data_IF_181784605338
#
_entry.id   IF_181784605338
#
_cell.length_a   1.000
_cell.length_b   1.000
_cell.length_c   1.000
_cell.angle_alpha   90.00
_cell.angle_beta   90.00
_cell.angle_gamma   90.00
#
_symmetry.space_group_name_H-M   'P 1'
#
loop_
_entity.id
_entity.type
_entity.pdbx_description
1 polymer ?
#
# COMPACT_ATOMS: atom_id res chain seq x y z
N UNK A 1 5.99 14.88 -25.61
CA UNK A 1 5.78 14.29 -24.18
C UNK A 1 7.39 14.41 -23.57
N UNK A 2 6.79 15.27 -22.29
CA UNK A 2 8.39 15.85 -21.62
C UNK A 2 8.72 14.51 -21.27
N UNK A 3 10.09 14.10 -21.50
CA UNK A 3 11.02 12.77 -20.90
C UNK A 3 11.06 12.85 -19.45
N UNK A 4 10.53 13.85 -18.71
CA UNK A 4 10.58 13.75 -16.98
C UNK A 4 10.56 11.73 -16.34
N UNK A 5 11.58 11.17 -16.33
CA UNK A 5 11.70 9.87 -15.44
C UNK A 5 11.08 9.92 -14.14
N UNK A 6 9.50 9.71 -13.94
CA UNK A 6 8.94 9.80 -13.03
C UNK A 6 9.46 8.83 -11.45
N UNK A 7 9.63 9.46 -10.46
CA UNK A 7 10.55 8.72 -9.52
C UNK A 7 9.22 7.37 -9.04
N UNK A 8 9.74 6.46 -7.93
CA UNK A 8 8.77 5.73 -7.66
C UNK A 8 7.60 6.49 -6.50
N UNK A 9 7.73 7.80 -5.94
CA UNK A 9 6.96 8.34 -5.48
C UNK A 9 6.05 9.24 -6.16
N UNK A 10 5.93 9.47 -7.26
CA UNK A 10 5.32 10.26 -8.18
C UNK A 10 4.22 9.09 -9.00
N UNK A 11 4.62 7.69 -9.32
CA UNK A 11 3.73 6.48 -9.57
C UNK A 11 3.12 6.22 -8.66
N UNK A 12 3.33 6.39 -7.37
CA UNK A 12 2.22 5.89 -6.41
C UNK A 12 1.18 7.18 -6.07
N UNK A 13 1.95 8.11 -5.86
CA UNK A 13 1.09 9.17 -5.38
C UNK A 13 -0.23 9.61 -6.62
N UNK A 14 0.30 8.96 -8.35
CA UNK A 14 -0.44 9.50 -9.41
C UNK A 14 -1.67 8.10 -9.32
N UNK A 15 -1.41 6.63 -8.45
CA UNK A 15 -1.87 5.69 -8.65
C UNK A 15 -3.35 6.42 -7.32
N UNK A 16 -2.92 6.71 -6.58
CA UNK A 16 -3.71 7.15 -4.95
C UNK A 16 -4.84 8.09 -6.02
N UNK A 17 -4.40 9.22 -6.50
CA UNK A 17 -4.81 10.09 -7.27
C UNK A 17 -6.23 9.61 -7.92
N UNK A 18 -5.51 8.00 -8.86
CA UNK A 18 -6.64 7.44 -9.98
C UNK A 18 -7.70 6.09 -8.69
N UNK A 19 -7.09 6.07 -7.82
CA UNK A 19 -8.23 5.82 -6.66
C UNK A 19 -9.25 6.48 -6.25
N UNK A 20 -8.68 7.87 -5.91
CA UNK A 20 -9.80 8.85 -5.13
C UNK A 20 -11.06 9.18 -6.36
N UNK A 21 -10.31 8.91 -7.88
CA UNK A 21 -11.59 8.81 -8.80
C UNK A 21 -12.02 8.09 -9.16
N UNK A 22 -11.78 7.08 -8.12
CA UNK A 22 -12.78 5.93 -8.28
C UNK A 22 -12.52 5.17 -9.91
N UNK A 23 -11.31 5.03 -9.93
CA UNK A 23 -10.53 4.82 -11.55
C UNK A 23 -10.07 3.04 -10.93
N UNK A 24 -10.27 1.86 -11.19
CA UNK A 24 -9.71 0.53 -10.95
C UNK A 24 -8.68 0.61 -11.48
N UNK A 25 -7.66 -0.70 -11.55
CA UNK A 25 -6.24 -0.93 -11.40
C UNK A 25 -5.90 -0.80 -12.70
N UNK A 26 -6.64 -1.16 -13.98
CA UNK A 26 -6.57 -1.56 -15.03
C UNK A 26 -6.58 -0.28 -15.65
N UNK A 27 -7.94 0.48 -15.64
CA UNK A 27 -8.08 2.05 -16.31
C UNK A 27 -6.55 2.66 -15.04
N UNK A 28 -6.17 2.71 -14.28
CA UNK A 28 -5.05 3.43 -13.53
C UNK A 28 -3.76 3.26 -14.40
N UNK A 29 -3.61 1.72 -14.57
CA UNK A 29 -2.75 1.68 -15.41
C UNK A 29 -2.39 2.00 -16.82
N UNK A 30 -3.49 2.24 -17.48
CA UNK A 30 -3.43 2.98 -18.94
C UNK A 30 -3.60 4.15 -18.42
N UNK A 31 -3.92 4.83 -17.53
CA UNK A 31 -3.50 6.34 -17.32
C UNK A 31 -1.73 6.77 -17.63
N UNK A 32 -1.19 5.51 -16.63
CA UNK A 32 0.16 5.52 -15.99
C UNK A 32 0.87 5.34 -17.44
N UNK A 33 0.72 4.63 -18.30
CA UNK A 33 1.34 4.72 -19.52
C UNK A 33 1.18 5.50 -20.37
N UNK A 34 -0.23 6.28 -20.70
CA UNK A 34 -0.22 7.47 -21.20
C UNK A 34 0.48 8.79 -21.30
N UNK A 35 0.70 8.77 -19.73
CA UNK A 35 1.51 9.53 -19.14
C UNK A 35 2.66 9.74 -19.13
N UNK A 36 3.51 8.74 -18.78
CA UNK A 36 4.94 8.31 -18.33
C UNK A 36 5.42 7.03 -19.51
N UNK A 37 4.84 6.31 -20.10
CA UNK A 37 4.72 5.57 -21.33
C UNK A 37 5.96 4.70 -20.65
N UNK A 38 6.88 4.11 -21.40
CA UNK A 38 7.81 2.79 -20.37
C UNK A 38 8.26 2.96 -19.07
N UNK A 39 8.22 4.33 -18.60
CA UNK A 39 8.16 4.40 -16.93
C UNK A 39 7.19 3.94 -16.18
N UNK A 40 6.00 3.57 -16.72
CA UNK A 40 5.17 3.54 -15.95
C UNK A 40 5.28 2.25 -15.16
N UNK A 41 4.33 1.62 -13.94
CA UNK A 41 4.32 0.76 -13.18
C UNK A 41 3.93 -0.36 -14.03
N UNK A 42 4.36 -1.53 -13.78
CA UNK A 42 3.39 -2.65 -14.60
C UNK A 42 2.28 -3.05 -14.02
N UNK A 43 1.59 -4.12 -14.91
CA UNK A 43 0.07 -4.09 -14.39
C UNK A 43 -0.04 -5.07 -13.20
N UNK A 44 0.56 -5.75 -12.81
CA UNK A 44 0.84 -6.29 -11.45
C UNK A 44 1.51 -5.46 -10.12
N UNK A 45 2.21 -4.47 -10.53
CA UNK A 45 2.49 -3.64 -9.67
C UNK A 45 1.20 -2.20 -8.86
N UNK A 46 0.74 -2.27 -10.67
CA UNK A 46 -1.31 -1.71 -9.81
C UNK A 46 -1.98 -2.19 -9.20
N UNK A 47 -2.10 -3.60 -9.75
CA UNK A 47 -3.01 -4.05 -8.82
C UNK A 47 -3.01 -4.31 -7.78
N UNK A 48 -1.21 -4.69 -7.16
CA UNK A 48 -0.71 -4.97 -5.79
C UNK A 48 -0.95 -3.81 -4.96
N UNK A 49 -1.20 -2.61 -5.31
CA UNK A 49 -1.18 -1.24 -4.86
C UNK A 49 -2.69 -0.81 -4.75
N UNK A 50 -3.29 -1.24 -5.37
CA UNK A 50 -4.49 -1.03 -5.31
C UNK A 50 -5.48 -2.30 -4.39
N UNK A 51 -5.19 -3.59 -4.05
CA UNK A 51 -5.24 -3.87 -2.92
C UNK A 51 -4.92 -3.41 -1.56
N UNK A 52 -3.61 -2.54 -1.49
CA UNK A 52 -3.77 -1.82 -0.44
C UNK A 52 -4.30 -0.98 -0.22
N UNK A 53 -4.67 0.32 -0.91
CA UNK A 53 -5.64 1.00 -1.09
C UNK A 53 -6.91 0.88 -0.60
N UNK A 54 -7.58 -0.28 -0.98
CA UNK A 54 -8.85 -0.79 -0.39
C UNK A 54 -8.96 -1.54 0.89
N UNK A 55 -7.55 -1.87 1.77
CA UNK A 55 -7.58 -2.03 2.71
C UNK A 55 -6.81 -0.78 3.51
N UNK A 56 -6.69 0.51 3.05
CA UNK A 56 -6.62 1.63 3.72
C UNK A 56 -5.43 1.74 3.99
N UNK A 57 -4.28 1.00 3.13
CA UNK A 57 -2.95 1.68 3.51
C UNK A 57 -2.18 2.26 2.31
N UNK A 58 -2.34 3.33 2.78
CA UNK A 58 -1.81 4.30 1.59
C UNK A 58 -0.33 5.07 2.19
N UNK A 59 0.11 4.33 2.55
CA UNK A 59 1.60 4.79 3.61
C UNK A 59 2.64 4.50 2.13
N UNK A 60 3.17 5.85 1.82
CA UNK A 60 3.93 5.55 0.85
C UNK A 60 5.45 5.41 1.52
N UNK A 61 5.75 4.81 2.76
CA UNK A 61 6.71 4.88 3.07
C UNK A 61 7.03 3.12 3.01
N UNK A 62 7.94 3.01 2.46
CA UNK A 62 8.26 1.07 2.68
C UNK A 62 8.58 1.05 4.03
N UNK A 63 7.78 0.57 4.88
CA UNK A 63 7.86 0.49 6.55
C UNK A 63 9.59 -0.67 6.30
N UNK A 64 10.38 -0.09 7.33
CA UNK A 64 11.38 -0.82 7.08
C UNK A 64 11.15 -2.06 7.63
N UNK A 65 12.38 -3.10 7.65
CA UNK A 65 11.94 -4.44 7.69
C UNK A 65 11.91 -3.99 9.73
N UNK A 66 12.47 -3.17 10.00
CA UNK A 66 12.34 -2.83 11.31
C UNK A 66 11.08 -2.11 11.62
N UNK A 67 10.78 -1.88 11.14
CA UNK A 67 9.12 -1.14 11.64
C UNK A 67 8.04 -2.28 11.14
N UNK A 68 8.30 -3.26 10.37
CA UNK A 68 7.94 -4.28 10.29
C UNK A 68 7.90 -5.37 11.71
N UNK A 69 8.88 -5.65 12.20
CA UNK A 69 9.37 -5.81 13.00
C UNK A 69 8.90 -5.61 14.80
N UNK A 70 9.06 -4.48 14.76
CA UNK A 70 8.42 -3.89 15.81
C UNK A 70 6.68 -4.06 15.54
N UNK A 71 6.10 -3.91 14.49
CA UNK A 71 4.64 -4.14 14.35
C UNK A 71 4.15 -5.46 14.42
N UNK A 72 5.18 -6.80 14.17
CA UNK A 72 4.83 -7.74 15.18
C UNK A 72 4.94 -7.99 16.25
N UNK A 73 5.76 -7.50 16.43
CA UNK A 73 6.62 -7.78 18.00
C UNK A 73 5.09 -6.98 18.76
N UNK A 74 4.29 -5.92 18.44
CA UNK A 74 3.30 -4.77 19.51
C UNK A 74 2.41 -5.81 19.23
N UNK A 75 1.71 -6.88 18.09
CA UNK A 75 1.09 -7.16 17.52
C UNK A 75 0.78 -8.88 18.72
N UNK A 76 1.63 -9.39 18.56
CA UNK A 76 2.17 -10.46 19.64
C UNK A 76 2.03 -10.08 20.86
N UNK A 77 2.51 -9.07 21.59
CA UNK A 77 1.81 -8.66 23.15
C UNK A 77 1.10 -8.45 22.74
N UNK A 78 0.19 -7.76 22.08
CA UNK A 78 -1.25 -7.62 22.55
C UNK A 78 -1.74 -8.75 22.26
N UNK A 79 -1.97 -9.59 21.60
CA UNK A 79 -2.25 -11.34 21.66
C UNK A 79 -2.11 -11.48 22.84
N UNK A 80 -1.25 -11.60 23.05
CA UNK A 80 -0.68 -12.21 24.07
C UNK A 80 -1.56 -11.53 25.88
N UNK A 81 -1.98 -10.16 25.38
CA UNK A 81 -2.04 -9.41 26.87
C UNK A 81 -3.75 -10.13 26.44
N UNK A 82 -4.27 -10.22 25.58
CA UNK A 82 -5.31 -10.64 25.00
C UNK A 82 -5.65 -12.07 25.75
N UNK A 83 -4.56 -12.81 25.41
CA UNK A 83 -4.79 -14.05 26.36
C UNK A 83 -5.00 -14.41 27.64
N UNK A 84 -4.43 -13.07 28.68
CA UNK A 84 -4.39 -13.05 29.83
C UNK A 84 -5.43 -12.28 30.17
N UNK A 85 -5.93 -11.27 29.78
CA UNK A 85 -6.83 -10.81 30.33
C UNK A 85 -8.35 -11.55 29.78
N UNK A 86 -8.45 -12.71 28.92
CA UNK A 86 -9.19 -14.06 28.38
C UNK A 86 -9.20 -14.86 29.56
N UNK A 87 -7.99 -15.30 30.23
CA UNK A 87 -7.69 -15.96 31.53
C UNK A 87 -8.25 -16.00 32.25
N UNK A 88 -8.40 -14.48 33.31
CA UNK A 88 -8.92 -14.11 34.04
C UNK A 88 -10.30 -13.41 34.03
N UNK A 89 -10.80 -13.95 33.06
CA UNK A 89 -12.26 -13.75 33.25
C UNK A 89 -13.24 -14.93 33.08
N UNK A 90 -12.66 -16.02 33.42
CA UNK A 90 -13.36 -17.57 33.86
C UNK A 90 -13.14 -18.02 35.23
N UNK A 91 -12.39 -17.35 36.18
CA UNK A 91 -12.62 -17.37 37.54
C UNK A 91 -13.59 -16.32 38.18
#
# INVERSE_FOLDING_TARGET
>A
MSNVMPSDHDLRTALIFCYHLKKNAAESHQILVEAYGGNALSHTQCYRWFEKFQNGDFDMKTRSVADQQKSLKMLNCKHYLRMMMAKHKNI
#
